data_IF_524653360092
#
_entry.id   IF_524653360092
#
_cell.length_a   1.000
_cell.length_b   1.000
_cell.length_c   1.000
_cell.angle_alpha   90.00
_cell.angle_beta   90.00
_cell.angle_gamma   90.00
#
_symmetry.space_group_name_H-M   'P 1'
#
loop_
_entity.id
_entity.type
_entity.pdbx_description
1 polymer ?
#
# COMPACT_ATOMS: atom_id res chain seq x y z
N UNK A 1 49.82 -16.87 -27.91
CA UNK A 1 50.49 -18.36 -27.80
C UNK A 1 50.32 -18.63 -26.98
N UNK A 2 49.00 -19.83 -26.34
CA UNK A 2 49.84 -21.40 -26.15
C UNK A 2 51.21 -21.35 -24.70
N UNK A 3 50.72 -21.94 -23.90
CA UNK A 3 50.27 -23.27 -23.73
C UNK A 3 50.84 -23.45 -22.17
N UNK A 4 49.71 -24.78 -21.42
CA UNK A 4 49.28 -25.71 -21.21
C UNK A 4 50.32 -26.18 -19.66
N UNK A 5 49.61 -26.46 -18.51
CA UNK A 5 48.90 -27.52 -17.92
C UNK A 5 50.19 -28.24 -17.50
N UNK A 6 49.73 -28.66 -16.10
CA UNK A 6 49.53 -30.62 -15.88
C UNK A 6 49.15 -31.00 -14.15
N UNK A 7 47.95 -31.79 -14.27
CA UNK A 7 47.80 -32.20 -13.24
C UNK A 7 48.71 -33.09 -12.63
N UNK A 8 48.49 -33.81 -11.29
CA UNK A 8 48.75 -35.25 -10.62
C UNK A 8 47.78 -35.47 -9.45
N UNK A 9 46.56 -36.38 -9.48
CA UNK A 9 45.89 -36.94 -8.67
C UNK A 9 46.49 -37.84 -7.89
N UNK A 10 45.83 -37.94 -6.70
CA UNK A 10 45.46 -39.59 -6.26
C UNK A 10 46.36 -40.20 -4.62
N UNK A 11 45.55 -40.51 -4.05
CA UNK A 11 46.09 -41.93 -3.12
C UNK A 11 44.88 -41.70 -2.40
N UNK A 12 44.21 -42.69 -2.24
CA UNK A 12 43.44 -43.31 -1.21
C UNK A 12 44.23 -44.95 -0.56
N UNK A 13 43.54 -45.28 0.63
CA UNK A 13 42.28 -46.52 0.86
C UNK A 13 41.73 -46.30 2.08
N UNK A 14 40.68 -46.73 2.02
CA UNK A 14 39.40 -48.41 1.99
C UNK A 14 39.97 -48.52 3.41
N UNK A 15 38.30 -49.41 4.06
CA UNK A 15 38.26 -50.20 5.30
C UNK A 15 37.44 -49.85 5.61
N UNK A 16 35.52 -50.73 5.13
CA UNK A 16 35.52 -51.98 5.92
C UNK A 16 35.32 -52.19 7.00
N UNK A 17 34.60 -52.87 8.04
CA UNK A 17 33.14 -53.44 8.18
C UNK A 17 32.68 -54.10 9.38
N UNK A 18 31.47 -53.77 9.62
CA UNK A 18 30.91 -54.65 10.52
C UNK A 18 29.04 -54.29 10.69
N UNK A 19 28.46 -55.99 10.83
CA UNK A 19 27.32 -56.14 10.67
C UNK A 19 26.60 -56.74 11.65
N UNK A 20 25.44 -56.60 12.63
CA UNK A 20 24.46 -57.80 12.93
C UNK A 20 23.70 -57.02 13.61
N UNK A 21 22.50 -57.24 12.14
CA UNK A 21 21.23 -58.37 13.00
C UNK A 21 20.13 -57.91 14.06
N UNK A 22 18.79 -58.03 13.93
CA UNK A 22 17.91 -58.28 14.46
C UNK A 22 16.53 -58.06 13.93
N UNK A 23 16.02 -58.62 13.04
CA UNK A 23 14.47 -58.92 13.20
C UNK A 23 13.31 -59.94 13.45
N UNK A 24 11.77 -60.11 13.35
CA UNK A 24 11.40 -59.52 12.45
C UNK A 24 10.12 -59.37 13.58
N UNK A 25 9.02 -58.50 13.17
CA UNK A 25 7.33 -58.53 13.18
C UNK A 25 5.98 -58.29 11.77
N UNK A 26 6.00 -59.67 11.13
CA UNK A 26 4.83 -59.43 10.25
C UNK A 26 4.21 -58.48 9.65
N UNK A 27 4.52 -58.67 8.23
CA UNK A 27 3.43 -58.54 6.74
C UNK A 27 2.15 -58.18 7.51
N UNK A 28 1.41 -57.17 6.59
CA UNK A 28 0.02 -57.23 5.96
C UNK A 28 0.48 -56.55 4.51
N UNK A 29 0.18 -57.40 3.54
CA UNK A 29 0.71 -56.79 2.00
C UNK A 29 -0.29 -56.69 1.17
N UNK A 30 -0.36 -55.09 0.96
CA UNK A 30 -0.89 -54.56 -0.38
C UNK A 30 -2.45 -54.95 -0.74
N UNK A 31 -3.12 -53.83 -1.08
CA UNK A 31 -3.28 -53.69 -2.64
C UNK A 31 -2.98 -52.17 -3.23
N UNK A 32 -2.46 -51.81 -4.22
CA UNK A 32 -2.27 -50.19 -4.88
C UNK A 32 -3.49 -51.25 -6.25
N UNK A 33 -4.66 -50.16 -7.07
CA UNK A 33 -4.10 -49.67 -8.12
C UNK A 33 -5.07 -48.33 -8.14
N UNK A 34 -5.34 -47.48 -9.35
CA UNK A 34 -4.04 -46.97 -9.80
C UNK A 34 -3.54 -45.46 -9.99
N UNK A 35 -2.67 -45.24 -10.64
CA UNK A 35 -2.18 -43.99 -10.62
C UNK A 35 -3.49 -43.19 -12.37
N UNK A 36 -3.79 -41.99 -11.95
CA UNK A 36 -4.35 -41.10 -12.96
C UNK A 36 -3.91 -39.61 -12.31
N UNK A 37 -2.53 -39.69 -13.24
CA UNK A 37 -1.76 -38.31 -13.12
C UNK A 37 -2.73 -37.10 -14.04
N UNK A 38 -3.66 -36.20 -13.47
CA UNK A 38 -4.21 -34.67 -13.90
C UNK A 38 -4.29 -33.77 -12.80
N UNK A 39 -3.28 -33.50 -12.30
CA UNK A 39 -3.54 -31.99 -12.09
C UNK A 39 -3.55 -31.18 -12.97
N UNK A 40 -4.69 -30.53 -13.03
CA UNK A 40 -4.81 -28.89 -14.08
C UNK A 40 -3.44 -28.12 -13.61
N UNK A 41 -2.58 -28.08 -14.43
CA UNK A 41 -1.62 -26.92 -14.00
C UNK A 41 -1.78 -25.61 -13.74
N UNK A 42 -0.74 -25.21 -12.40
CA UNK A 42 -1.54 -24.09 -11.60
C UNK A 42 -1.60 -22.55 -12.32
N UNK A 43 -1.72 -22.90 -13.67
CA UNK A 43 -1.85 -21.35 -14.62
C UNK A 43 -3.04 -21.42 -14.88
N UNK A 44 -4.07 -21.76 -14.49
CA UNK A 44 -5.68 -21.97 -14.38
C UNK A 44 -6.06 -21.46 -12.86
N UNK A 45 -6.09 -20.32 -12.16
CA UNK A 45 -6.31 -19.60 -11.47
C UNK A 45 -5.61 -18.26 -11.18
N UNK A 46 -5.72 -17.33 -12.22
CA UNK A 46 -4.73 -16.36 -11.99
C UNK A 46 -5.76 -15.43 -12.84
N UNK A 47 -7.23 -15.57 -13.09
CA UNK A 47 -8.24 -14.75 -13.96
C UNK A 47 -9.49 -14.51 -13.07
N UNK A 48 -9.54 -13.95 -11.88
CA UNK A 48 -10.33 -13.28 -11.14
C UNK A 48 -9.67 -12.34 -9.99
N UNK A 49 -8.43 -11.27 -10.95
CA UNK A 49 -8.57 -10.14 -10.57
C UNK A 49 -9.74 -9.13 -10.97
N UNK A 50 -10.56 -8.42 -10.25
CA UNK A 50 -11.58 -7.06 -9.86
C UNK A 50 -12.80 -7.19 -10.35
N UNK A 51 -14.04 -8.26 -9.94
CA UNK A 51 -15.43 -7.43 -10.34
C UNK A 51 -15.69 -6.97 -9.07
N UNK A 52 -15.59 -5.42 -9.33
CA UNK A 52 -16.13 -4.63 -7.73
C UNK A 52 -17.60 -4.95 -8.38
N UNK A 53 -18.78 -4.95 -7.21
CA UNK A 53 -19.78 -5.50 -7.63
C UNK A 53 -20.06 -3.72 -7.59
N UNK A 54 -21.51 -3.37 -8.46
CA UNK A 54 -22.14 -1.98 -8.27
C UNK A 54 -23.07 -2.02 -7.17
N UNK A 55 -23.44 -1.00 -6.99
CA UNK A 55 -24.59 -0.73 -5.98
C UNK A 55 -25.63 -1.42 -6.43
N UNK A 56 -26.10 -1.44 -8.07
CA UNK A 56 -27.26 -2.15 -8.56
C UNK A 56 -27.39 -3.59 -8.49
N UNK A 57 -25.88 -4.11 -8.77
CA UNK A 57 -25.52 -5.71 -8.46
C UNK A 57 -25.84 -6.70 -6.97
N UNK A 58 -25.86 -5.45 -6.04
CA UNK A 58 -26.18 -5.58 -4.63
C UNK A 58 -27.77 -5.64 -4.12
N UNK A 59 -27.96 -4.70 -4.68
CA UNK A 59 -29.75 -4.53 -4.17
C UNK A 59 -30.35 -5.48 -5.42
N UNK A 60 -30.29 -6.02 -6.08
CA UNK A 60 -31.05 -7.06 -6.99
C UNK A 60 -30.79 -8.21 -6.17
N UNK A 61 -30.60 -8.82 -4.89
CA UNK A 61 -30.25 -9.63 -3.42
C UNK A 61 -32.14 -9.47 -3.49
N UNK A 62 -32.72 -11.34 -3.72
CA UNK A 62 -33.69 -11.76 -3.34
C UNK A 62 -34.46 -11.13 -1.97
N UNK A 63 -33.82 -10.75 -1.32
CA UNK A 63 -33.92 -10.95 0.59
C UNK A 63 -33.80 -9.47 0.83
N UNK A 64 -34.14 -8.40 0.08
CA UNK A 64 -34.14 -6.98 1.12
C UNK A 64 -35.79 -6.32 1.52
N UNK A 65 -35.88 -6.33 2.69
CA UNK A 65 -37.13 -5.35 3.08
C UNK A 65 -37.31 -4.05 2.61
N UNK A 66 -38.52 -3.42 2.11
CA UNK A 66 -39.17 -2.77 1.07
C UNK A 66 -38.25 -1.34 1.36
N UNK A 67 -37.40 -0.88 0.45
CA UNK A 67 -36.96 0.40 0.88
C UNK A 67 -37.57 1.76 -0.27
N UNK A 68 -37.59 2.30 1.35
CA UNK A 68 -38.55 3.64 0.94
C UNK A 68 -38.37 4.66 -0.05
N UNK A 69 -38.51 4.65 -0.83
CA UNK A 69 -37.82 5.57 -2.00
C UNK A 69 -37.35 7.11 -1.37
N UNK A 70 -36.36 7.11 -1.07
CA UNK A 70 -35.67 7.97 -0.97
C UNK A 70 -34.66 8.72 -2.62
N UNK A 71 -35.56 9.83 -2.74
CA UNK A 71 -35.10 10.67 -4.38
C UNK A 71 -33.34 10.73 -3.82
N UNK A 72 -32.65 10.12 -4.53
CA UNK A 72 -30.88 10.16 -4.92
C UNK A 72 -30.41 11.76 -5.69
N UNK A 73 -31.70 12.69 -5.87
CA UNK A 73 -31.43 13.32 -6.99
C UNK A 73 -30.81 14.75 -6.25
N UNK A 74 -30.46 14.81 -5.03
CA UNK A 74 -30.40 16.18 -3.94
C UNK A 74 -28.93 15.69 -3.48
N UNK A 75 -28.36 14.95 -3.67
CA UNK A 75 -26.56 14.92 -3.27
C UNK A 75 -25.49 15.53 -4.41
N UNK A 76 -25.76 16.71 -5.32
CA UNK A 76 -24.62 16.96 -5.87
C UNK A 76 -23.90 17.46 -4.67
N UNK A 77 -22.50 17.01 -3.64
CA UNK A 77 -21.91 17.76 -3.40
C UNK A 77 -21.19 18.51 -4.00
N UNK A 78 -20.96 20.16 -3.87
CA UNK A 78 -20.25 20.88 -4.71
C UNK A 78 -18.70 20.19 -4.88
N UNK A 79 -18.44 19.61 -5.51
CA UNK A 79 -16.95 18.99 -5.94
C UNK A 79 -16.00 20.03 -6.59
N UNK A 80 -15.40 20.23 -6.65
CA UNK A 80 -14.75 21.02 -7.76
C UNK A 80 -14.29 20.22 -8.82
N UNK A 81 -14.04 18.79 -8.62
CA UNK A 81 -13.46 17.65 -9.65
C UNK A 81 -14.44 16.71 -9.74
N UNK A 82 -14.89 16.38 -10.89
CA UNK A 82 -15.57 14.99 -11.34
C UNK A 82 -15.30 13.91 -10.72
N UNK A 83 -15.92 13.24 -9.91
CA UNK A 83 -15.15 11.86 -8.87
C UNK A 83 -16.56 11.14 -8.19
N UNK A 84 -15.93 10.20 -7.55
CA UNK A 84 -16.47 8.96 -7.34
C UNK A 84 -16.90 8.95 -6.01
N UNK A 85 -17.76 8.74 -5.12
CA UNK A 85 -17.50 8.38 -3.85
C UNK A 85 -16.86 7.07 -3.31
N UNK A 86 -16.39 6.97 -2.36
CA UNK A 86 -15.61 5.71 -2.15
C UNK A 86 -15.95 5.59 -0.67
N UNK A 87 -15.68 4.02 -0.58
CA UNK A 87 -16.62 3.74 1.19
C UNK A 87 -15.55 4.28 2.23
N UNK A 88 -14.26 4.54 1.48
CA UNK A 88 -13.08 4.78 2.52
C UNK A 88 -13.73 6.28 2.94
N UNK A 89 -14.31 7.12 2.77
CA UNK A 89 -14.42 8.12 2.81
C UNK A 89 -13.59 9.55 2.20
N UNK A 90 -13.23 9.14 1.10
CA UNK A 90 -12.00 10.08 0.24
C UNK A 90 -12.91 9.21 -1.10
N UNK A 91 -12.94 10.42 -2.22
CA UNK A 91 -13.09 10.56 -2.92
C UNK A 91 -12.05 10.13 -4.19
N UNK A 92 -12.47 9.49 -5.39
CA UNK A 92 -11.43 9.31 -6.34
C UNK A 92 -12.00 9.67 -7.41
N UNK A 93 -10.90 10.31 -8.31
CA UNK A 93 -10.83 10.98 -9.74
C UNK A 93 -10.40 9.69 -10.85
N UNK A 94 -10.86 9.62 -12.00
CA UNK A 94 -10.75 8.92 -12.80
C UNK A 94 -8.97 9.70 -13.74
N UNK A 95 -8.29 8.64 -14.78
CA UNK A 95 -6.76 9.12 -15.40
C UNK A 95 -7.55 10.14 -16.40
N UNK A 96 -8.92 10.37 -16.86
CA UNK A 96 -9.46 11.41 -17.61
C UNK A 96 -9.18 12.84 -17.28
N UNK A 97 -9.75 12.81 -16.19
CA UNK A 97 -10.01 14.10 -14.56
C UNK A 97 -9.03 14.42 -15.20
N UNK A 98 -7.53 13.58 -14.44
CA UNK A 98 -6.47 13.83 -13.79
C UNK A 98 -5.32 14.72 -15.38
N UNK A 99 -5.96 13.85 -16.97
CA UNK A 99 -4.53 14.53 -17.28
C UNK A 99 -5.99 15.86 -17.85
N UNK A 100 -6.88 16.06 -17.50
CA UNK A 100 -7.70 17.07 -17.85
C UNK A 100 -7.34 18.31 -17.01
N UNK A 101 -7.01 18.14 -15.31
CA UNK A 101 -6.64 19.05 -14.55
C UNK A 101 -5.37 19.87 -14.87
N UNK A 102 -4.51 18.90 -15.02
CA UNK A 102 -2.56 18.74 -14.83
C UNK A 102 -3.06 19.89 -16.52
N UNK A 103 -3.64 19.75 -17.44
CA UNK A 103 -3.68 20.31 -18.91
C UNK A 103 -4.47 21.78 -18.64
N UNK A 104 -5.66 21.83 -18.01
CA UNK A 104 -6.02 23.16 -17.48
C UNK A 104 -5.24 24.11 -16.86
N UNK A 105 -4.01 23.55 -16.24
CA UNK A 105 -3.11 24.53 -15.19
C UNK A 105 -3.58 24.78 -14.22
N UNK A 106 -5.01 23.77 -13.35
CA UNK A 106 -5.17 24.15 -11.81
C UNK A 106 -3.81 24.06 -10.97
N UNK A 107 -4.61 24.39 -9.83
CA UNK A 107 -3.29 24.15 -9.03
C UNK A 107 -3.62 23.32 -8.05
N UNK A 108 -3.08 22.13 -8.50
CA UNK A 108 -3.07 21.01 -7.99
C UNK A 108 -2.05 20.65 -7.39
N UNK A 109 -1.74 19.82 -6.45
CA UNK A 109 -0.61 19.47 -5.30
C UNK A 109 -0.94 17.47 -5.58
N UNK A 110 0.34 17.26 -6.08
CA UNK A 110 0.39 15.51 -6.62
C UNK A 110 0.80 15.05 -5.74
N UNK A 111 0.53 13.68 -4.81
CA UNK A 111 1.16 13.30 -3.57
C UNK A 111 0.99 11.80 -4.15
N UNK A 112 2.93 11.30 -4.04
CA UNK A 112 2.94 10.17 -4.67
C UNK A 112 3.36 9.78 -3.13
N UNK A 113 2.63 8.44 -2.71
CA UNK A 113 2.62 8.14 -1.32
C UNK A 113 3.02 6.52 -1.55
N UNK A 114 4.02 6.01 -2.75
CA UNK A 114 5.14 5.25 -2.90
C UNK A 114 6.23 5.48 -2.17
N UNK A 115 6.78 4.66 -1.74
CA UNK A 115 8.11 4.62 -0.92
C UNK A 115 9.28 5.32 -1.69
N UNK A 116 10.61 5.77 -1.38
CA UNK A 116 11.28 6.71 -2.32
C UNK A 116 11.69 5.91 -3.37
N UNK A 117 12.44 4.60 -2.83
CA UNK A 117 13.25 4.23 -4.20
C UNK A 117 11.99 4.02 -5.62
N UNK A 118 10.91 3.85 -5.24
CA UNK A 118 9.59 3.74 -6.54
C UNK A 118 9.84 5.22 -6.98
N UNK A 119 9.59 5.83 -6.07
CA UNK A 119 9.09 7.02 -6.60
C UNK A 119 10.58 8.05 -7.37
N UNK A 120 11.75 8.03 -6.63
CA UNK A 120 13.20 8.02 -7.38
C UNK A 120 13.25 7.35 -8.76
N UNK A 121 12.56 6.39 -8.88
CA UNK A 121 12.89 5.80 -10.34
C UNK A 121 12.64 6.64 -10.88
N UNK A 122 10.94 6.93 -11.19
CA UNK A 122 10.00 7.66 -11.64
C UNK A 122 8.51 7.67 -10.81
N UNK A 123 7.81 9.18 -11.57
CA UNK A 123 7.03 9.25 -10.61
C UNK A 123 6.10 10.11 -11.50
N UNK A 124 5.11 11.04 -11.40
CA UNK A 124 3.94 11.70 -12.04
C UNK A 124 5.55 13.22 -12.22
N UNK A 125 4.76 14.03 -12.90
CA UNK A 125 5.80 15.69 -13.07
C UNK A 125 5.16 16.25 -11.88
N UNK A 126 6.47 16.93 -11.16
CA UNK A 126 5.67 17.98 -9.69
C UNK A 126 5.21 17.30 -8.83
N UNK A 127 4.79 15.75 -9.21
CA UNK A 127 4.59 15.30 -7.62
C UNK A 127 5.64 15.48 -6.23
N UNK A 128 5.10 15.20 -5.01
CA UNK A 128 5.81 15.24 -3.93
C UNK A 128 5.85 14.16 -3.17
N UNK A 129 6.42 13.41 -2.98
CA UNK A 129 6.92 11.90 -2.19
C UNK A 129 6.57 12.25 -0.60
N UNK A 130 5.12 12.45 -0.20
CA UNK A 130 4.66 12.41 0.66
C UNK A 130 4.42 11.05 1.59
N UNK A 131 5.11 10.01 1.58
CA UNK A 131 4.86 8.41 2.12
C UNK A 131 4.81 8.07 3.34
N UNK A 132 4.93 8.53 4.31
CA UNK A 132 4.03 8.36 5.47
C UNK A 132 3.25 9.72 6.64
N UNK A 133 2.98 9.75 7.29
CA UNK A 133 1.94 10.45 7.96
C UNK A 133 2.58 11.84 8.20
N UNK A 134 3.92 11.81 8.86
CA UNK A 134 4.65 12.23 9.39
C UNK A 134 4.92 13.50 8.47
N UNK A 135 5.86 13.06 7.28
CA UNK A 135 6.25 14.17 6.17
C UNK A 135 4.94 14.49 5.56
N UNK A 136 3.59 14.02 5.58
CA UNK A 136 2.41 14.76 5.10
C UNK A 136 1.87 16.02 5.84
N UNK A 137 1.98 15.89 7.17
CA UNK A 137 1.37 16.47 8.15
C UNK A 137 2.72 17.38 8.31
N UNK A 138 3.46 17.33 8.07
CA UNK A 138 4.52 18.45 8.07
C UNK A 138 4.65 19.51 6.92
N UNK A 139 3.93 18.88 5.84
CA UNK A 139 3.94 19.38 4.85
C UNK A 139 2.35 20.10 4.37
N UNK A 140 1.80 19.74 4.95
CA UNK A 140 0.51 20.41 4.76
C UNK A 140 -0.05 20.27 6.44
N UNK A 141 0.17 21.36 7.12
CA UNK A 141 0.31 21.43 8.83
C UNK A 141 -1.65 21.40 8.75
N UNK A 142 -2.13 21.19 9.80
CA UNK A 142 -3.33 20.66 10.20
C UNK A 142 -3.36 21.69 11.68
N UNK A 143 -3.43 22.95 12.00
CA UNK A 143 -3.44 23.40 12.96
C UNK A 143 -4.54 24.63 13.49
N UNK A 144 -4.95 25.33 14.94
CA UNK A 144 -6.39 26.03 14.65
C UNK A 144 -5.89 27.03 14.29
N UNK A 145 -6.88 28.07 13.68
CA UNK A 145 -6.74 29.05 12.99
C UNK A 145 -5.49 29.49 11.59
N UNK A 146 -5.94 27.97 11.35
CA UNK A 146 -5.00 28.25 9.95
C UNK A 146 -6.16 28.23 8.43
N UNK A 147 -6.02 28.99 7.66
CA UNK A 147 -7.15 29.84 7.24
C UNK A 147 -7.49 28.33 5.78
N UNK A 148 -8.63 28.41 5.17
CA UNK A 148 -8.83 27.50 4.50
C UNK A 148 -8.41 27.34 3.12
N UNK A 149 -7.37 26.22 2.95
CA UNK A 149 -6.62 25.93 1.57
C UNK A 149 -7.57 25.81 0.40
N UNK A 150 -7.37 26.63 -0.57
CA UNK A 150 -7.63 26.40 -1.71
C UNK A 150 -7.10 25.30 -2.45
N UNK A 151 -6.05 24.43 -2.23
CA UNK A 151 -5.12 23.53 -3.22
C UNK A 151 -5.98 22.41 -2.72
N UNK A 152 -6.05 21.76 -4.10
CA UNK A 152 -6.38 20.65 -4.19
C UNK A 152 -5.72 19.62 -4.24
N UNK A 153 -5.94 18.38 -3.40
CA UNK A 153 -4.56 17.60 -3.37
C UNK A 153 -4.95 16.15 -3.83
N UNK A 154 -4.26 15.58 -4.41
CA UNK A 154 -4.37 14.45 -5.55
C UNK A 154 -3.38 13.48 -4.88
N UNK A 155 -3.93 12.42 -3.60
CA UNK A 155 -3.18 11.01 -3.89
C UNK A 155 -3.43 10.05 -4.51
N UNK A 156 -2.09 9.34 -4.65
CA UNK A 156 -1.68 8.18 -5.52
C UNK A 156 -0.45 7.19 -4.76
N UNK A 157 -0.71 6.03 -5.39
CA UNK A 157 0.46 5.24 -5.58
C UNK A 157 0.23 4.10 -6.04
N UNK A 158 1.15 2.55 -5.98
CA UNK A 158 1.17 2.29 -7.21
C UNK A 158 0.04 1.68 -7.59
N UNK A 159 -0.86 1.01 -7.16
CA UNK A 159 -2.27 0.67 -7.56
C UNK A 159 -3.27 1.54 -6.87
N UNK A 160 -3.39 2.62 -6.21
CA UNK A 160 -4.00 3.28 -5.11
C UNK A 160 -5.21 2.49 -4.41
N UNK A 161 -4.81 1.26 -4.09
CA UNK A 161 -5.38 0.52 -3.37
C UNK A 161 -5.08 0.69 -1.78
N UNK A 162 -3.95 0.82 -1.30
CA UNK A 162 -4.04 0.47 -0.02
C UNK A 162 -3.45 1.95 0.72
N UNK A 163 -1.59 2.32 0.35
CA UNK A 163 -0.80 3.60 0.72
C UNK A 163 -1.60 4.75 0.43
N UNK A 164 -1.97 4.87 -0.28
CA UNK A 164 -2.63 6.11 -0.49
C UNK A 164 -4.10 6.40 0.06
N UNK A 165 -5.15 5.42 -0.11
CA UNK A 165 -6.32 5.68 0.58
C UNK A 165 -6.30 5.87 2.32
N UNK A 166 -5.35 4.89 2.68
CA UNK A 166 -4.76 5.00 4.30
C UNK A 166 -4.36 6.51 4.25
N UNK A 167 -3.35 7.00 3.56
CA UNK A 167 -2.89 8.07 4.01
C UNK A 167 -4.11 9.39 3.94
N UNK A 168 -4.75 9.67 2.80
CA UNK A 168 -5.40 10.50 2.75
C UNK A 168 -6.47 10.77 4.06
N UNK A 169 -6.97 9.20 4.25
CA UNK A 169 -8.10 8.83 4.98
C UNK A 169 -7.78 9.89 6.47
N UNK A 170 -6.25 8.96 6.94
CA UNK A 170 -5.69 9.35 7.79
C UNK A 170 -5.65 11.36 8.06
N UNK A 171 -5.14 11.73 6.80
CA UNK A 171 -5.22 13.20 6.59
C UNK A 171 -6.34 14.01 6.95
N UNK A 172 -7.73 13.35 5.72
CA UNK A 172 -9.08 14.01 6.22
C UNK A 172 -9.37 13.73 8.25
N UNK A 173 -9.21 12.32 8.68
CA UNK A 173 -9.56 12.70 10.13
C UNK A 173 -8.66 13.36 10.53
N UNK A 174 -7.39 14.25 10.55
CA UNK A 174 -7.14 14.63 11.31
C UNK A 174 -7.09 16.36 11.12
N UNK A 175 -7.95 16.84 9.83
CA UNK A 175 -8.32 18.06 9.80
C UNK A 175 -9.80 18.15 10.04
N UNK A 176 -10.28 16.74 10.29
CA UNK A 176 -11.59 17.00 10.66
C UNK A 176 -11.64 16.98 12.37
N UNK A 177 -10.58 16.94 12.96
CA UNK A 177 -10.51 16.46 14.31
C UNK A 177 -9.51 18.20 14.85
N UNK A 178 -9.48 18.84 13.84
CA UNK A 178 -8.33 20.10 14.14
C UNK A 178 -9.02 21.25 14.98
N UNK A 179 -10.12 21.09 15.48
CA UNK A 179 -10.66 21.74 16.09
C UNK A 179 -11.13 23.30 14.89
N UNK A 180 -11.25 22.90 14.01
CA UNK A 180 -11.22 24.35 13.21
C UNK A 180 -12.98 24.16 12.59
N UNK A 181 -13.75 25.22 12.56
CA UNK A 181 -15.00 25.26 12.06
C UNK A 181 -15.26 24.90 10.77
N UNK A 182 -14.46 24.67 10.04
CA UNK A 182 -14.21 24.43 8.41
C UNK A 182 -12.70 23.51 8.27
N UNK A 183 -13.38 22.26 7.47
CA UNK A 183 -11.81 21.51 7.04
C UNK A 183 -11.10 22.61 6.30
N UNK A 184 -9.67 22.82 6.99
CA UNK A 184 -8.70 23.52 5.88
C UNK A 184 -8.62 22.76 4.61
N UNK A 185 -8.63 21.56 4.59
CA UNK A 185 -8.15 21.19 3.04
C UNK A 185 -9.24 20.38 2.52
N UNK A 186 -10.53 20.97 1.41
CA UNK A 186 -11.73 20.76 1.52
C UNK A 186 -11.72 19.46 0.37
N UNK A 187 -10.56 19.75 -0.96
CA UNK A 187 -10.49 19.16 -2.05
C UNK A 187 -9.22 18.42 -2.18
N UNK A 188 -9.78 17.13 -1.32
CA UNK A 188 -8.77 15.73 -1.31
C UNK A 188 -9.41 14.76 -2.07
N UNK A 189 -8.57 14.38 -2.99
CA UNK A 189 -8.73 12.94 -3.94
C UNK A 189 -7.72 11.93 -3.91
N UNK A 190 -8.32 10.79 -4.59
CA UNK A 190 -7.37 9.69 -5.11
C UNK A 190 -7.43 9.88 -6.62
N UNK A 191 -6.56 9.25 -6.97
CA UNK A 191 -6.17 8.89 -8.54
C UNK A 191 -6.49 7.46 -9.03
N UNK A 192 -7.61 7.32 -9.50
CA UNK A 192 -7.79 5.95 -9.60
C UNK A 192 -6.66 4.72 -10.13
N UNK A 193 -6.20 3.45 -9.98
CA UNK A 193 -6.00 3.03 -10.15
C UNK A 193 -4.20 2.83 -9.79
N UNK A 194 -3.90 4.09 -9.57
CA UNK A 194 -2.83 4.73 -9.19
C UNK A 194 -1.59 4.55 -10.10
N UNK A 195 -0.09 4.63 -10.15
CA UNK A 195 0.80 5.30 -10.71
C UNK A 195 1.01 4.49 -12.12
N UNK A 196 0.46 3.00 -11.86
CA UNK A 196 0.60 1.90 -12.86
C UNK A 196 -0.06 2.21 -14.16
N UNK A 197 -1.44 2.40 -13.68
CA UNK A 197 -2.21 2.83 -15.01
C UNK A 197 -1.58 4.30 -15.88
N UNK A 198 -1.17 5.16 -14.59
CA UNK A 198 -0.61 6.78 -15.25
C UNK A 198 0.49 6.34 -16.19
N UNK A 199 1.05 5.49 -15.70
CA UNK A 199 2.46 5.00 -16.49
C UNK A 199 2.05 4.48 -17.81
N UNK A 200 1.50 3.62 -17.95
CA UNK A 200 0.97 2.74 -18.52
C UNK A 200 0.27 3.61 -19.90
N UNK A 201 -0.54 4.56 -19.27
CA UNK A 201 -1.54 5.11 -20.59
C UNK A 201 -1.24 6.37 -20.88
N UNK A 202 -0.21 7.45 -19.93
CA UNK A 202 -0.15 8.42 -19.84
C UNK A 202 1.34 8.79 -19.46
N UNK A 203 2.44 7.82 -20.38
CA UNK A 203 3.68 8.33 -19.85
C UNK A 203 4.25 9.39 -19.88
N UNK A 204 3.34 10.65 -21.10
CA UNK A 204 4.00 11.97 -21.53
C UNK A 204 4.13 12.72 -20.12
N UNK A 205 3.23 12.84 -19.19
CA UNK A 205 3.30 13.55 -17.91
C UNK A 205 3.94 12.09 -16.63
N UNK A 206 4.75 11.51 -17.31
CA UNK A 206 5.37 10.78 -15.91
C UNK A 206 7.17 11.35 -16.43
N UNK A 207 7.75 11.14 -15.67
CA UNK A 207 9.08 11.33 -15.36
C UNK A 207 10.05 9.89 -15.04
N UNK A 208 11.25 9.38 -15.79
CA UNK A 208 11.65 8.37 -14.84
C UNK A 208 11.09 6.70 -15.38
N UNK A 209 11.38 6.30 -14.86
CA UNK A 209 10.86 4.48 -14.87
C UNK A 209 9.94 4.06 -14.16
N UNK A 210 8.70 3.16 -14.50
CA UNK A 210 8.22 2.50 -13.73
C UNK A 210 9.09 1.18 -12.57
N UNK A 211 8.40 1.34 -11.34
CA UNK A 211 9.07 0.48 -10.58
C UNK A 211 8.27 0.18 -9.24
N UNK A 212 8.06 -1.18 -9.30
CA UNK A 212 7.49 -1.79 -8.54
C UNK A 212 7.96 -1.90 -7.29
N UNK A 213 6.74 -2.09 -6.24
CA UNK A 213 7.41 -2.29 -4.80
C UNK A 213 8.10 -3.54 -4.31
N UNK A 214 7.67 -4.80 -5.16
CA UNK A 214 8.41 -5.81 -4.72
C UNK A 214 9.63 -6.40 -5.78
N UNK A 215 9.92 -5.18 -6.42
CA UNK A 215 11.25 -5.25 -7.04
C UNK A 215 12.58 -5.51 -6.41
N UNK A 216 13.07 -6.81 -6.88
CA UNK A 216 14.05 -7.40 -6.13
C UNK A 216 15.01 -7.04 -5.75
N UNK A 217 15.36 -5.71 -7.00
CA UNK A 217 16.80 -4.81 -6.73
C UNK A 217 16.78 -3.98 -5.19
N UNK A 218 15.19 -3.73 -4.70
CA UNK A 218 15.42 -2.32 -3.94
C UNK A 218 15.02 -3.70 -2.16
N UNK A 219 14.77 -4.65 -2.43
CA UNK A 219 13.89 -5.19 -0.85
C UNK A 219 14.90 -5.02 -0.04
N UNK A 220 16.04 -4.74 0.16
CA UNK A 220 16.61 -3.71 1.65
C UNK A 220 15.56 -2.26 1.98
N UNK A 221 15.61 -1.88 0.96
CA UNK A 221 15.34 -0.35 0.83
C UNK A 221 13.50 -0.22 1.36
N UNK A 222 12.89 -1.25 0.70
CA UNK A 222 11.77 -1.82 1.11
C UNK A 222 11.41 -2.05 2.79
N UNK A 223 12.51 -3.17 2.88
CA UNK A 223 12.57 -2.92 4.49
C UNK A 223 12.93 -2.09 5.34
N UNK A 224 13.59 -1.34 4.97
CA UNK A 224 13.53 0.03 5.55
C UNK A 224 12.81 1.03 5.68
N UNK A 225 11.94 0.98 4.82
CA UNK A 225 10.55 2.19 4.96
C UNK A 225 9.51 1.48 5.70
N UNK A 226 9.60 -0.19 5.20
CA UNK A 226 8.72 -0.67 6.11
C UNK A 226 9.10 -0.83 7.88
N UNK A 227 10.18 -0.43 8.30
CA UNK A 227 10.34 -0.64 9.37
C UNK A 227 9.95 1.15 10.15
N UNK A 228 10.40 1.64 9.53
CA UNK A 228 10.04 3.18 9.75
C UNK A 228 8.59 3.22 9.54
N UNK A 229 7.87 2.77 8.56
CA UNK A 229 6.37 3.09 9.13
C UNK A 229 5.70 2.27 10.07
N UNK A 230 5.89 1.41 10.30
CA UNK A 230 5.89 0.11 11.79
C UNK A 230 6.38 1.03 12.99
N UNK A 231 7.25 2.09 13.01
CA UNK A 231 8.23 2.95 14.41
C UNK A 231 6.71 3.89 14.28
N UNK A 232 7.01 4.54 13.42
CA UNK A 232 5.59 5.39 13.47
C UNK A 232 4.42 5.68 13.89
N UNK A 233 3.41 4.08 13.22
CA UNK A 233 2.73 3.42 13.75
C UNK A 233 2.30 3.12 15.63
N UNK A 234 3.81 2.47 15.74
CA UNK A 234 4.11 2.12 17.16
C UNK A 234 4.12 3.62 18.15
N UNK A 235 4.74 4.34 18.03
CA UNK A 235 4.98 5.57 18.83
C UNK A 235 3.62 6.19 19.11
N UNK A 236 2.58 5.86 17.82
CA UNK A 236 1.55 6.25 18.57
C UNK A 236 0.48 6.44 19.32
N UNK A 237 0.81 4.36 19.47
CA UNK A 237 0.18 3.51 20.26
C UNK A 237 0.34 4.08 21.80
N UNK A 238 1.82 4.75 21.91
CA UNK A 238 2.24 5.25 23.28
C UNK A 238 1.84 6.09 23.76
N UNK A 239 1.73 7.13 22.61
CA UNK A 239 1.03 8.48 23.27
C UNK A 239 -0.73 8.62 22.90
N UNK A 240 -1.09 7.68 22.88
CA UNK A 240 -2.76 7.57 23.46
C UNK A 240 -2.98 8.00 24.87
N UNK A 241 -3.83 8.81 25.57
CA UNK A 241 -3.67 9.23 26.39
C UNK A 241 -4.90 8.27 27.39
N UNK A 242 -4.26 7.33 27.96
CA UNK A 242 -4.37 6.45 29.02
C UNK A 242 -3.00 6.31 29.97
N UNK A 243 -2.94 6.68 31.29
CA UNK A 243 -2.14 6.85 31.84
C UNK A 243 -0.87 8.00 31.82
N UNK A 244 -1.40 9.28 31.82
CA UNK A 244 -0.83 10.16 32.51
C UNK A 244 -0.59 10.22 33.72
N UNK A 245 -0.29 9.15 34.64
CA UNK A 245 0.03 9.48 35.93
C UNK A 245 0.74 8.41 36.23
N UNK A 246 2.27 8.99 35.87
CA UNK A 246 3.58 8.67 36.69
C UNK A 246 3.85 10.08 36.75
N UNK A 247 3.95 10.26 38.18
CA UNK A 247 4.96 11.57 38.85
C UNK A 247 6.32 11.16 38.98
N UNK A 248 7.51 12.03 38.63
CA UNK A 248 8.69 11.79 38.46
C UNK A 248 8.96 11.65 39.99
N UNK A 249 9.47 10.50 40.22
CA UNK A 249 9.88 10.21 41.48
C UNK A 249 11.48 11.04 41.68
N UNK A 250 11.37 12.22 42.89
CA UNK A 250 12.48 13.25 43.08
C UNK A 250 13.30 12.28 43.63
N UNK A 251 14.65 12.61 42.50
CA UNK A 251 16.20 13.15 43.08
C UNK A 251 16.30 13.50 44.49
N UNK A 252 16.55 12.72 45.27
CA UNK A 252 17.02 13.71 46.50
C UNK A 252 18.69 13.84 45.99
N UNK A 253 18.83 14.98 45.92
CA UNK A 253 20.57 14.93 46.41
C UNK A 253 21.37 14.51 47.37
N UNK A 254 21.80 14.30 47.77
CA UNK A 254 22.96 13.94 48.94
C UNK A 254 23.53 15.01 49.47
N UNK A 255 23.08 15.77 50.79
CA UNK A 255 24.07 16.86 51.26
C UNK A 255 26.17 16.55 51.97
N UNK A 256 26.36 17.23 51.56
CA UNK A 256 27.36 17.43 51.49
C UNK A 256 28.29 16.71 52.95
#
# INVERSE_FOLDING_TARGET
MKSQTLDIKSITPRCESFRSSFSPFSDVEISLPPKICKTPEPWIMMKNRHRRLTLDEFCLSPNSPDVISYDESQRVCDTVLPSEQTLIGVRTIDLSTLKQVIKDHVSVEIIDCRYPYEYNAGHIKGALNLWNEDLLLNHFPIEKDVPQSPSILLFYCEFSGTRAPALARHFRRTDQHSCNPYLIYKEVYLIDKGFCEVFEHYNEICEGEYIEMNDERFVIKKKECSRIIAYIRKGRQVSSPRYSNITPLSLSAPSV
#
